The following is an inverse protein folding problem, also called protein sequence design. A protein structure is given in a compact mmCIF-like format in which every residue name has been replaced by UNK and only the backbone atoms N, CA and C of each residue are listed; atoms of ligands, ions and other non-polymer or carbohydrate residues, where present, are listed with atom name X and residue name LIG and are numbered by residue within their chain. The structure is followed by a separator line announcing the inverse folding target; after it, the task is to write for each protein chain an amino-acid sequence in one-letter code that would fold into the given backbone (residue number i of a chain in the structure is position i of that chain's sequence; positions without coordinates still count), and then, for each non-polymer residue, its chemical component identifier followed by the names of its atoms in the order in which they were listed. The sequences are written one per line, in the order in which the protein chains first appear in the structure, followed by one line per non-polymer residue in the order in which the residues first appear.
data_IF_292658652440
#
_entry.id   IF_292658652440
#
_cell.length_a   1.000
_cell.length_b   1.000
_cell.length_c   1.000
_cell.angle_alpha   90.00
_cell.angle_beta   90.00
_cell.angle_gamma   90.00
#
_symmetry.space_group_name_H-M   'P 1'
#
loop_
_entity.id
_entity.type
_entity.pdbx_description
1 polymer ?
#
# COMPACT_ATOMS: atom_id res chain seq x y z
N UNK A 1 -16.76 57.95 -14.60
CA UNK A 1 -17.02 57.11 -13.13
C UNK A 1 -17.73 57.00 -12.33
N UNK A 2 -18.36 55.70 -12.31
CA UNK A 2 -19.46 55.73 -11.75
C UNK A 2 -18.98 53.80 -11.10
N UNK A 3 -18.58 53.70 -10.43
CA UNK A 3 -18.58 52.24 -9.76
C UNK A 3 -19.91 51.53 -9.41
N UNK A 4 -19.73 50.52 -10.18
CA UNK A 4 -20.86 49.76 -10.50
C UNK A 4 -20.76 48.41 -9.35
N UNK A 5 -20.78 48.60 -8.30
CA UNK A 5 -20.58 47.29 -7.21
C UNK A 5 -21.97 46.42 -7.86
N UNK A 6 -21.35 45.46 -8.68
CA UNK A 6 -22.20 44.18 -8.77
C UNK A 6 -22.35 43.43 -8.35
N UNK A 7 -22.63 43.26 -6.31
CA UNK A 7 -22.95 42.11 -5.79
C UNK A 7 -23.81 40.92 -6.91
N UNK A 8 -22.79 40.23 -7.31
CA UNK A 8 -23.55 38.69 -7.82
C UNK A 8 -24.07 38.33 -6.06
N UNK A 9 -25.49 37.76 -6.29
CA UNK A 9 -25.90 37.21 -5.45
C UNK A 9 -25.11 35.68 -5.23
N UNK A 10 -24.08 35.49 -4.47
CA UNK A 10 -23.45 34.07 -3.70
C UNK A 10 -24.30 33.13 -4.14
N UNK A 11 -23.87 32.17 -5.01
CA UNK A 11 -25.22 31.25 -5.54
C UNK A 11 -25.61 30.34 -4.37
N UNK A 12 -26.73 30.83 -3.87
CA UNK A 12 -26.77 29.62 -2.56
C UNK A 12 -26.87 27.64 -3.05
N UNK A 13 -25.32 27.68 -2.42
CA UNK A 13 -25.18 26.47 -2.65
C UNK A 13 -25.95 25.86 -1.44
N UNK A 14 -27.03 25.24 -2.37
CA UNK A 14 -27.99 24.04 -1.50
C UNK A 14 -27.19 23.03 -0.34
N UNK A 15 -25.83 23.28 -0.35
CA UNK A 15 -24.92 22.19 0.10
C UNK A 15 -24.00 22.89 1.38
N UNK A 16 -23.87 23.70 0.83
CA UNK A 16 -22.86 24.57 2.15
C UNK A 16 -23.36 24.85 3.49
N UNK A 17 -24.74 24.31 3.40
CA UNK A 17 -24.70 24.60 5.24
C UNK A 17 -25.00 22.90 5.68
N UNK A 18 -24.46 22.33 4.66
CA UNK A 18 -24.43 20.39 5.04
C UNK A 18 -22.81 20.07 5.34
N UNK A 19 -21.81 21.13 5.52
CA UNK A 19 -20.58 21.37 5.85
C UNK A 19 -20.28 20.68 7.27
N UNK A 20 -21.52 20.90 7.97
CA UNK A 20 -21.27 19.82 9.70
C UNK A 20 -22.56 18.99 9.77
N UNK A 21 -22.90 18.21 8.19
CA UNK A 21 -23.67 17.15 8.63
C UNK A 21 -23.88 16.03 7.42
N UNK A 22 -22.32 15.29 7.90
CA UNK A 22 -21.60 14.26 6.87
C UNK A 22 -23.16 13.35 6.90
N UNK A 23 -23.10 13.03 5.66
CA UNK A 23 -24.12 12.29 4.63
C UNK A 23 -24.33 10.93 5.72
N UNK A 24 -25.22 10.22 5.32
CA UNK A 24 -25.57 8.79 6.33
C UNK A 24 -23.87 7.81 6.09
N UNK A 25 -23.58 7.81 7.54
CA UNK A 25 -22.58 6.32 7.35
C UNK A 25 -20.87 7.54 7.13
N UNK A 26 -20.50 8.34 7.79
CA UNK A 26 -19.10 8.98 8.03
C UNK A 26 -18.82 8.61 9.15
N UNK A 27 -18.78 7.23 9.42
CA UNK A 27 -18.16 6.14 10.46
C UNK A 27 -16.54 6.69 10.71
N UNK A 28 -16.18 7.12 11.57
CA UNK A 28 -14.63 7.39 11.42
C UNK A 28 -13.76 5.91 11.59
N UNK A 29 -13.51 5.66 10.25
CA UNK A 29 -12.48 4.08 10.02
C UNK A 29 -11.20 4.86 10.12
N UNK A 30 -10.50 3.82 10.78
CA UNK A 30 -9.41 3.72 10.51
C UNK A 30 -8.71 2.69 9.57
N UNK A 31 -8.40 3.44 8.63
CA UNK A 31 -7.58 2.81 6.88
C UNK A 31 -6.10 2.50 7.49
N UNK A 32 -6.15 0.81 7.30
CA UNK A 32 -4.62 0.24 7.76
C UNK A 32 -4.53 -0.17 6.05
N UNK A 33 -3.67 0.62 5.67
CA UNK A 33 -3.23 0.48 4.08
C UNK A 33 -1.78 -0.27 3.89
N UNK A 34 -1.28 -1.32 3.52
CA UNK A 34 -0.49 -1.92 2.93
C UNK A 34 0.33 -1.43 1.67
N UNK A 35 1.58 -0.71 1.75
CA UNK A 35 2.34 -0.26 0.07
C UNK A 35 3.57 -1.07 -0.12
N UNK A 36 3.75 -1.49 -1.34
CA UNK A 36 4.82 -1.58 -1.48
C UNK A 36 6.04 -0.56 -2.10
N UNK A 37 6.56 -0.28 -1.13
CA UNK A 37 7.70 0.87 -1.05
C UNK A 37 9.04 0.54 -2.15
N UNK A 38 10.10 -0.80 -2.18
CA UNK A 38 11.14 -1.33 -2.70
C UNK A 38 11.02 -2.85 -2.84
N UNK A 39 10.95 -3.83 -4.26
CA UNK A 39 11.10 -4.93 -4.17
C UNK A 39 10.06 -5.52 -3.20
N UNK A 40 10.81 -6.62 -2.29
CA UNK A 40 10.26 -7.00 -0.83
C UNK A 40 10.27 -6.26 0.18
N UNK A 41 10.19 -4.91 -0.16
CA UNK A 41 9.73 -4.18 1.45
C UNK A 41 8.50 -3.57 1.29
N UNK A 42 8.18 -3.70 2.23
CA UNK A 42 6.21 -3.29 2.51
C UNK A 42 6.39 -1.97 3.25
N UNK A 43 5.57 -0.91 3.06
CA UNK A 43 5.45 0.19 4.36
C UNK A 43 3.87 0.24 4.84
N UNK A 44 3.48 0.21 6.08
CA UNK A 44 1.96 -0.29 6.65
C UNK A 44 1.57 1.21 7.30
N UNK A 45 0.89 1.77 6.06
CA UNK A 45 0.35 2.92 6.28
C UNK A 45 -0.93 2.91 7.68
N UNK A 46 -0.77 3.47 8.64
CA UNK A 46 -2.22 3.91 9.81
C UNK A 46 -3.18 5.16 9.19
N UNK A 47 -4.04 5.61 8.84
CA UNK A 47 -4.78 6.57 8.46
C UNK A 47 -6.17 6.61 9.50
N UNK A 48 -6.81 7.56 9.87
CA UNK A 48 -7.99 8.40 10.37
C UNK A 48 -8.21 7.90 12.20
N UNK A 49 -6.61 7.71 12.43
CA UNK A 49 -7.04 7.87 13.81
C UNK A 49 -6.81 9.06 13.92
N UNK A 50 -8.22 9.25 15.42
CA UNK A 50 -8.25 10.78 16.32
C UNK A 50 -7.15 11.46 16.36
N UNK A 51 -7.76 12.50 16.37
CA UNK A 51 -6.52 13.69 16.15
C UNK A 51 -6.32 13.80 18.17
N UNK A 52 -7.14 13.37 18.54
CA UNK A 52 -7.17 13.38 20.40
C UNK A 52 -6.16 12.27 21.31
N UNK A 53 -5.50 11.41 20.21
CA UNK A 53 -4.66 10.33 20.27
C UNK A 53 -2.63 11.18 20.12
N UNK A 54 -2.28 10.40 21.19
CA UNK A 54 -0.57 10.58 21.51
C UNK A 54 -0.24 10.02 20.41
N UNK A 55 -0.04 10.26 19.29
CA UNK A 55 1.16 9.23 17.93
C UNK A 55 2.45 8.97 18.36
N UNK A 56 2.54 9.90 19.47
CA UNK A 56 4.20 9.46 19.74
C UNK A 56 4.09 8.40 20.70
N UNK A 57 3.19 8.45 21.56
CA UNK A 57 3.13 6.77 22.53
C UNK A 57 2.97 5.92 21.80
N UNK A 58 1.89 6.19 20.66
CA UNK A 58 1.49 4.70 20.50
C UNK A 58 2.70 4.39 19.20
N UNK A 59 3.42 5.20 18.73
CA UNK A 59 4.66 5.32 17.83
C UNK A 59 5.95 4.39 18.64
N UNK A 60 5.97 4.77 20.08
CA UNK A 60 6.66 3.94 20.83
C UNK A 60 6.31 2.12 21.12
N UNK A 61 5.26 2.23 21.30
CA UNK A 61 4.36 1.08 21.47
C UNK A 61 4.69 0.01 20.21
N UNK A 62 4.43 0.64 19.23
CA UNK A 62 4.70 0.21 18.36
C UNK A 62 5.84 -0.23 17.64
N UNK A 63 7.14 0.01 17.89
CA UNK A 63 8.39 0.37 17.67
C UNK A 63 9.05 -0.92 18.86
N UNK A 64 8.24 -0.51 20.06
CA UNK A 64 8.42 -2.36 21.16
C UNK A 64 8.25 -3.47 20.58
N UNK A 65 6.70 -3.47 20.39
CA UNK A 65 6.14 -4.62 19.76
C UNK A 65 6.62 -5.16 18.76
N UNK A 66 6.51 -4.67 17.44
CA UNK A 66 7.15 -4.95 15.92
C UNK A 66 8.39 -4.90 16.16
N UNK A 67 9.41 -4.19 16.54
CA UNK A 67 10.85 -4.32 16.57
C UNK A 67 11.17 -3.28 14.94
N UNK A 68 9.67 -2.63 14.33
CA UNK A 68 10.12 -2.48 13.29
C UNK A 68 10.29 -0.76 13.33
N UNK A 69 10.97 -0.01 12.43
CA UNK A 69 10.97 1.10 12.19
C UNK A 69 9.70 1.81 11.69
N UNK A 70 9.55 3.46 12.51
CA UNK A 70 7.97 3.85 12.36
C UNK A 70 8.24 5.79 11.78
N UNK A 71 7.90 5.86 11.46
CA UNK A 71 7.56 7.79 11.37
C UNK A 71 6.14 7.62 11.13
N UNK A 72 5.81 9.98 11.82
CA UNK A 72 4.59 10.17 11.87
C UNK A 72 4.71 10.92 10.48
N UNK A 73 3.76 11.02 9.59
CA UNK A 73 4.19 11.97 8.84
C UNK A 73 2.62 12.67 8.72
N UNK A 74 2.61 14.44 8.06
CA UNK A 74 1.50 14.76 8.16
C UNK A 74 1.26 15.69 6.87
N UNK A 75 0.25 14.82 6.38
CA UNK A 75 -0.47 15.25 5.28
C UNK A 75 -1.96 16.31 5.43
N UNK A 76 -1.69 16.80 4.43
CA UNK A 76 -2.86 18.33 4.42
C UNK A 76 -4.22 17.36 3.90
N UNK A 77 -4.04 16.55 3.68
CA UNK A 77 -5.07 15.89 2.75
C UNK A 77 -5.97 14.62 3.62
N UNK A 78 -5.22 13.66 4.08
CA UNK A 78 -5.31 12.83 5.10
C UNK A 78 -4.84 13.11 6.74
N UNK A 79 -4.28 14.34 7.35
CA UNK A 79 -4.15 14.12 8.43
C UNK A 79 -2.99 13.53 8.59
N UNK A 80 -3.32 13.63 9.96
CA UNK A 80 -1.78 12.85 10.53
C UNK A 80 -1.93 11.45 10.93
N UNK A 81 -0.66 10.53 9.82
CA UNK A 81 -0.47 9.13 9.62
C UNK A 81 0.45 8.70 10.14
N UNK A 82 0.73 7.55 10.40
CA UNK A 82 1.81 6.64 10.81
C UNK A 82 2.20 5.82 10.07
N UNK A 83 3.22 6.19 9.31
CA UNK A 83 4.25 4.50 8.80
C UNK A 83 5.31 3.83 9.34
N UNK A 84 4.78 2.90 9.33
CA UNK A 84 5.73 1.46 9.82
C UNK A 84 6.01 0.61 8.54
N UNK A 85 7.68 0.62 8.88
CA UNK A 85 8.29 -0.39 8.13
C UNK A 85 7.81 -2.06 7.80
N UNK A 86 7.42 -2.56 6.73
CA UNK A 86 6.95 -3.96 6.95
C UNK A 86 5.62 -3.79 6.71
N UNK A 87 5.21 -5.37 6.47
CA UNK A 87 3.76 -5.80 6.19
C UNK A 87 3.10 -5.93 7.84
N UNK A 88 2.44 -5.18 8.63
CA UNK A 88 2.25 -5.33 9.63
C UNK A 88 0.38 -5.38 9.94
N UNK A 89 0.19 -5.52 8.88
CA UNK A 89 -1.52 -5.39 9.25
C UNK A 89 -2.38 -5.91 9.45
N UNK A 90 -2.05 -7.31 10.22
CA UNK A 90 -2.26 -8.47 11.37
C UNK A 90 -1.93 -7.36 12.67
N UNK A 91 -0.50 -7.11 12.79
CA UNK A 91 -0.23 -6.77 13.92
C UNK A 91 -1.17 -5.38 14.39
N UNK A 92 -1.00 -4.48 13.70
CA UNK A 92 -1.22 -3.52 13.88
C UNK A 92 -3.08 -3.44 14.21
N UNK A 93 -3.80 -4.38 13.19
CA UNK A 93 -4.93 -4.55 13.51
C UNK A 93 -5.82 -4.93 15.01
N UNK A 94 -4.43 -5.77 15.68
CA UNK A 94 -4.63 -6.86 16.59
C UNK A 94 -4.58 -5.81 18.38
N UNK A 95 -3.54 -4.92 17.76
CA UNK A 95 -2.57 -3.86 18.51
C UNK A 95 -3.49 -2.83 18.87
N UNK A 96 -4.66 -1.99 18.01
CA UNK A 96 -5.46 -0.84 17.72
C UNK A 96 -6.56 -1.54 19.03
N UNK A 97 -7.38 -2.77 18.95
CA UNK A 97 -8.64 -3.91 19.94
C UNK A 97 -7.67 -4.36 20.98
N UNK A 98 -6.54 -4.24 21.31
CA UNK A 98 -5.35 -4.53 22.35
C UNK A 98 -5.75 -3.29 23.34
N UNK A 99 -5.05 -2.42 22.73
CA UNK A 99 -4.87 -1.00 23.42
C UNK A 99 -6.33 -0.81 23.79
N UNK A 100 -7.27 -1.20 23.38
CA UNK A 100 -8.63 -0.57 23.63
C UNK A 100 -9.07 1.06 22.54
N UNK A 101 -7.94 1.22 21.83
CA UNK A 101 -8.11 2.60 21.19
C UNK A 101 -9.21 2.45 20.23
N UNK A 102 -9.56 1.25 19.13
CA UNK A 102 -10.19 1.20 17.79
C UNK A 102 -10.98 0.11 17.79
N UNK A 103 -12.71 0.18 18.15
CA UNK A 103 -13.24 -1.28 17.99
C UNK A 103 -13.08 -1.67 16.40
N UNK A 104 -12.98 -2.93 16.30
CA UNK A 104 -12.75 -3.85 15.07
C UNK A 104 -13.56 -3.71 14.11
N UNK A 105 -14.97 -3.32 14.39
CA UNK A 105 -15.77 -2.79 13.04
C UNK A 105 -15.30 -1.99 13.13
N UNK A 106 -14.67 -0.65 13.36
CA UNK A 106 -13.91 0.56 12.48
C UNK A 106 -12.42 0.62 12.11
N UNK A 107 -12.11 -0.74 11.61
CA UNK A 107 -10.80 -1.18 11.30
C UNK A 107 -11.13 -1.33 9.79
N UNK A 108 -10.85 -1.27 8.68
CA UNK A 108 -10.96 -1.29 7.38
C UNK A 108 -9.18 -1.77 6.79
N UNK A 109 -8.91 -2.43 6.28
CA UNK A 109 -7.79 -2.87 6.15
C UNK A 109 -7.64 -3.08 4.26
N UNK A 110 -7.15 -2.00 3.89
CA UNK A 110 -7.08 -1.83 2.34
C UNK A 110 -5.63 -2.56 2.04
N UNK A 111 -5.89 -3.77 1.99
CA UNK A 111 -4.76 -4.61 0.79
C UNK A 111 -4.69 -3.59 -0.67
N UNK A 112 -3.32 -2.66 -0.70
CA UNK A 112 -3.06 -2.87 -2.64
C UNK A 112 -3.40 -3.93 -3.10
N UNK A 113 -4.16 -4.03 -4.04
CA UNK A 113 -4.41 -4.91 -5.11
C UNK A 113 -3.33 -4.89 -5.84
N UNK A 114 -2.36 -3.85 -6.03
CA UNK A 114 -0.70 -4.62 -6.71
C UNK A 114 -0.73 -5.98 -5.74
N UNK A 115 -1.16 -7.46 -5.78
CA UNK A 115 -0.81 -7.91 -7.06
C UNK A 115 0.17 -7.16 -7.83
N UNK A 116 1.33 -7.61 -6.88
CA UNK A 116 2.63 -7.83 -7.01
C UNK A 116 2.53 -8.58 -8.51
N UNK A 117 2.26 -8.16 -9.80
CA UNK A 117 2.10 -8.62 -11.41
C UNK A 117 3.54 -9.97 -11.53
N UNK A 118 3.80 -10.32 -10.20
CA UNK A 118 4.27 -11.73 -10.77
C UNK A 118 3.26 -12.41 -11.91
N UNK A 119 3.47 -12.13 -12.94
CA UNK A 119 2.98 -12.87 -14.16
C UNK A 119 3.45 -14.05 -13.87
N UNK A 120 2.68 -14.85 -13.34
CA UNK A 120 3.31 -16.30 -12.92
C UNK A 120 3.55 -16.47 -14.51
N UNK A 121 4.30 -17.47 -14.61
CA UNK A 121 4.59 -17.89 -15.99
C UNK A 121 4.06 -18.98 -16.09
N UNK A 122 3.19 -19.41 -17.10
CA UNK A 122 2.22 -20.45 -17.11
C UNK A 122 3.04 -21.40 -17.45
N UNK A 123 2.79 -22.37 -17.32
CA UNK A 123 3.81 -24.24 -17.29
C UNK A 123 4.91 -24.59 -18.25
N UNK A 124 3.84 -24.29 -19.14
CA UNK A 124 4.10 -24.24 -20.69
C UNK A 124 5.45 -22.82 -20.93
N UNK A 125 5.28 -21.81 -20.12
CA UNK A 125 5.92 -20.50 -20.50
C UNK A 125 7.73 -21.11 -19.39
N UNK A 126 6.91 -21.82 -18.19
CA UNK A 126 8.27 -22.31 -17.13
C UNK A 126 9.05 -23.68 -18.58
N UNK A 127 8.53 -24.53 -18.48
CA UNK A 127 8.97 -25.51 -19.38
C UNK A 127 9.75 -24.93 -20.30
N UNK A 128 9.40 -24.16 -21.48
CA UNK A 128 10.12 -23.50 -22.25
C UNK A 128 11.41 -22.81 -21.92
N UNK A 129 11.43 -21.94 -20.49
CA UNK A 129 12.31 -21.12 -19.84
C UNK A 129 13.39 -22.74 -19.73
N UNK A 130 12.97 -23.49 -19.04
CA UNK A 130 13.80 -24.38 -18.26
C UNK A 130 14.51 -25.42 -19.60
N UNK A 131 14.00 -25.37 -20.16
CA UNK A 131 14.24 -26.07 -22.01
C UNK A 131 15.06 -25.72 -22.28
N UNK A 132 15.09 -23.90 -22.56
CA UNK A 132 15.73 -22.76 -23.60
C UNK A 132 17.01 -22.54 -22.33
N UNK A 133 17.19 -22.66 -21.22
CA UNK A 133 18.34 -22.61 -20.57
C UNK A 133 19.41 -23.73 -20.39
N UNK A 134 18.79 -25.02 -20.75
CA UNK A 134 19.27 -26.33 -20.48
C UNK A 134 20.20 -26.19 -22.16
N UNK A 135 19.88 -25.95 -22.74
CA UNK A 135 20.47 -25.60 -24.27
C UNK A 135 21.24 -24.60 -24.40
N UNK A 136 21.13 -23.14 -24.24
CA UNK A 136 21.79 -22.12 -24.41
C UNK A 136 21.87 -21.73 -23.65
N UNK A 137 22.20 -21.90 -21.99
CA UNK A 137 22.42 -21.13 -20.85
C UNK A 137 21.52 -20.11 -20.17
N UNK A 138 22.39 -18.85 -20.04
CA UNK A 138 22.17 -17.81 -19.30
C UNK A 138 21.85 -16.81 -20.39
N UNK A 139 21.31 -17.24 -21.80
CA UNK A 139 21.73 -16.70 -23.08
C UNK A 139 20.19 -15.64 -23.11
N UNK A 140 19.71 -14.88 -22.06
CA UNK A 140 18.32 -14.54 -21.68
C UNK A 140 17.51 -14.13 -23.43
N UNK A 141 18.03 -12.88 -23.73
CA UNK A 141 17.38 -12.48 -25.12
C UNK A 141 17.23 -13.38 -26.11
N UNK A 142 17.45 -14.58 -26.11
CA UNK A 142 17.38 -15.55 -27.09
C UNK A 142 16.32 -16.92 -26.51
N UNK A 143 16.24 -16.76 -24.82
CA UNK A 143 14.95 -17.44 -24.49
C UNK A 143 13.64 -16.42 -24.74
N UNK A 144 13.43 -15.29 -24.57
CA UNK A 144 12.85 -14.12 -24.69
C UNK A 144 12.15 -14.39 -26.05
N UNK A 145 13.03 -14.20 -27.06
CA UNK A 145 12.56 -14.54 -28.54
C UNK A 145 11.80 -15.75 -28.56
N UNK A 146 11.47 -16.37 -27.86
CA UNK A 146 10.38 -17.77 -28.27
C UNK A 146 9.47 -17.49 -27.28
N UNK A 147 9.62 -16.85 -26.14
CA UNK A 147 8.03 -16.50 -25.17
C UNK A 147 7.96 -14.68 -25.70
N UNK A 148 6.35 -15.03 -26.28
CA UNK A 148 5.98 -13.45 -27.02
C UNK A 148 5.37 -13.30 -25.74
N UNK A 149 5.72 -11.17 -26.00
CA UNK A 149 5.46 -10.91 -24.45
C UNK A 149 6.19 -10.86 -23.05
N UNK A 150 6.96 -11.81 -23.09
CA UNK A 150 7.91 -11.40 -22.21
C UNK A 150 9.63 -10.85 -22.44
N UNK A 151 10.29 -10.28 -21.79
CA UNK A 151 11.52 -9.51 -21.99
C UNK A 151 12.69 -10.42 -21.20
N UNK A 152 13.51 -10.31 -21.51
CA UNK A 152 15.09 -11.13 -20.90
C UNK A 152 14.88 -11.32 -19.83
N UNK A 153 14.91 -9.22 -19.29
CA UNK A 153 15.10 -9.76 -17.66
C UNK A 153 14.00 -10.21 -16.59
N UNK A 154 12.82 -10.30 -17.08
CA UNK A 154 11.71 -10.94 -16.44
C UNK A 154 12.05 -12.08 -16.71
N UNK A 155 12.37 -12.82 -17.17
CA UNK A 155 12.90 -14.33 -17.46
C UNK A 155 14.15 -14.44 -16.22
N UNK A 156 15.14 -13.68 -16.72
CA UNK A 156 16.57 -13.72 -15.55
C UNK A 156 16.16 -13.66 -13.95
N UNK A 157 15.11 -12.33 -13.66
CA UNK A 157 14.43 -12.70 -12.65
C UNK A 157 13.36 -13.53 -11.88
N UNK A 158 12.82 -13.95 -12.90
CA UNK A 158 12.38 -15.48 -12.88
C UNK A 158 13.55 -16.62 -12.14
N UNK A 159 13.95 -16.79 -13.31
CA UNK A 159 15.18 -17.84 -12.55
C UNK A 159 16.04 -17.79 -11.65
N UNK A 160 16.45 -16.92 -11.90
CA UNK A 160 17.47 -16.33 -10.50
C UNK A 160 16.27 -16.30 -9.28
N UNK A 161 14.95 -15.59 -9.16
CA UNK A 161 14.52 -16.17 -8.31
C UNK A 161 13.81 -17.43 -7.15
N UNK A 162 13.92 -18.26 -8.79
CA UNK A 162 13.25 -19.82 -8.30
C UNK A 162 14.59 -20.62 -8.18
N UNK A 163 15.62 -20.62 -9.00
CA UNK A 163 16.76 -21.65 -8.66
C UNK A 163 17.87 -21.14 -7.77
N UNK A 164 18.32 -19.75 -7.53
CA UNK A 164 19.13 -19.18 -6.71
C UNK A 164 19.20 -19.82 -5.36
N UNK A 165 18.34 -20.29 -4.85
CA UNK A 165 18.34 -21.35 -3.78
C UNK A 165 18.95 -22.74 -3.41
N UNK A 166 19.83 -23.21 -4.85
CA UNK A 166 19.89 -24.30 -5.16
C UNK A 166 21.36 -24.25 -5.75
N UNK A 167 22.32 -23.60 -4.57
CA UNK A 167 24.28 -23.69 -4.95
C UNK A 167 24.37 -23.58 -3.78
N UNK A 168 24.79 -24.66 -3.42
CA UNK A 168 25.98 -25.51 -2.85
C UNK A 168 26.16 -26.68 -3.22
#
# INVERSE_FOLDING_TARGET
MVELDSQIPTAFDPFAEAKDSAGPGVKEYVHIRTQQRNGKKSLTTVQGLKKEFSYEKILKDLKKEFCCNGNVVQDEVLGKVIQLQGDQRKNVSNFLVKAGLVKKDLIKIHVTSSRDSRQDFSEDEESLIAKMFSLVGERWTLIAGRIPGRSPEEIEKYWTSRYSTSSE
#
